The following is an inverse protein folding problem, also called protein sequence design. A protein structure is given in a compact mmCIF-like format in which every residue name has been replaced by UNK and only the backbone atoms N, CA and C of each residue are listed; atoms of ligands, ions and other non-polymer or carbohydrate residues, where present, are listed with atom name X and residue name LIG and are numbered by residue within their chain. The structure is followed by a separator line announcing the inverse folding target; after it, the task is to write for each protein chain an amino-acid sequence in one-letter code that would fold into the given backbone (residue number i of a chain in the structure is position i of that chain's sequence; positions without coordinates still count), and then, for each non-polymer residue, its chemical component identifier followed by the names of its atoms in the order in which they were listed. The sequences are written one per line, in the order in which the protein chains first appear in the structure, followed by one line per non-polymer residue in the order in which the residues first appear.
data_IF_642171494269
#
_entry.id   IF_642171494269
#
_cell.length_a   1.000
_cell.length_b   1.000
_cell.length_c   1.000
_cell.angle_alpha   90.00
_cell.angle_beta   90.00
_cell.angle_gamma   90.00
#
_symmetry.space_group_name_H-M   'P 1'
#
loop_
_entity.id
_entity.type
_entity.pdbx_description
1 polymer ?
#
# COMPACT_ATOMS: atom_id res chain seq x y z
N UNK A 1 45.06 -3.61 -5.83
CA UNK A 1 44.22 -2.06 -5.13
C UNK A 1 42.98 -2.42 -5.47
N UNK A 2 41.92 -1.96 -4.70
CA UNK A 2 40.64 -1.74 -4.75
C UNK A 2 40.05 -0.62 -4.85
N UNK A 3 39.38 -0.49 -5.97
CA UNK A 3 38.67 0.75 -6.93
C UNK A 3 37.42 1.06 -5.68
N UNK A 4 36.82 1.76 -5.11
CA UNK A 4 36.39 2.72 -4.10
C UNK A 4 34.68 1.87 -4.43
N UNK A 5 33.86 1.58 -3.54
CA UNK A 5 32.54 1.48 -2.98
C UNK A 5 31.78 2.76 -3.62
N UNK A 6 30.96 2.38 -4.24
CA UNK A 6 29.57 3.34 -4.47
C UNK A 6 28.87 3.19 -3.74
N UNK A 7 28.31 4.61 -2.85
CA UNK A 7 27.51 4.49 -1.91
C UNK A 7 25.95 4.42 -2.73
N UNK A 8 25.60 3.59 -2.86
CA UNK A 8 23.73 3.76 -3.21
C UNK A 8 23.47 4.26 -2.62
N UNK A 9 22.94 5.62 -2.83
CA UNK A 9 21.98 7.35 -2.44
C UNK A 9 20.32 5.99 -2.43
N UNK A 10 19.80 5.38 -1.73
CA UNK A 10 18.12 5.56 -2.30
C UNK A 10 17.94 6.60 -2.75
N UNK A 11 17.24 6.56 -4.06
CA UNK A 11 16.73 7.45 -5.07
C UNK A 11 15.15 7.51 -4.37
N UNK A 12 14.96 8.30 -3.54
CA UNK A 12 13.65 8.78 -3.58
C UNK A 12 12.81 9.65 -4.35
N UNK A 13 12.21 8.91 -5.46
CA UNK A 13 11.20 9.79 -6.08
C UNK A 13 10.32 10.24 -5.46
N UNK A 14 10.41 11.28 -4.57
CA UNK A 14 9.76 12.40 -3.97
C UNK A 14 9.50 13.43 -5.65
N UNK A 15 8.10 12.33 -6.28
CA UNK A 15 7.07 13.23 -6.60
C UNK A 15 6.28 13.77 -5.79
N UNK A 16 6.52 15.04 -5.50
CA UNK A 16 5.64 15.98 -4.55
C UNK A 16 5.48 17.75 -5.23
N UNK A 17 3.91 17.54 -6.00
CA UNK A 17 3.78 19.26 -5.89
C UNK A 17 2.26 18.88 -6.94
N UNK A 18 1.46 19.61 -6.03
CA UNK A 18 0.29 20.49 -6.10
C UNK A 18 -0.49 19.43 -5.57
N UNK A 19 -1.46 20.30 -4.10
CA UNK A 19 -2.55 20.73 -3.64
C UNK A 19 -3.25 21.17 -4.83
N UNK A 20 -4.45 20.16 -5.20
CA UNK A 20 -5.24 20.77 -5.89
C UNK A 20 -6.55 20.00 -5.40
N UNK A 21 -7.65 20.60 -4.71
CA UNK A 21 -8.97 19.74 -4.44
C UNK A 21 -9.53 18.93 -6.02
N UNK A 22 -8.72 18.66 -6.52
CA UNK A 22 -9.22 17.96 -8.18
C UNK A 22 -9.45 16.15 -7.80
N UNK A 23 -10.64 15.88 -8.46
CA UNK A 23 -10.52 14.15 -8.49
C UNK A 23 -9.66 13.53 -8.21
N UNK A 24 -10.10 12.65 -7.13
CA UNK A 24 -9.00 11.79 -6.25
C UNK A 24 -8.96 10.61 -7.84
N UNK A 25 -8.05 10.56 -8.25
CA UNK A 25 -7.71 9.67 -8.97
C UNK A 25 -6.45 9.01 -8.34
N UNK A 26 -6.28 7.75 -9.08
CA UNK A 26 -5.19 7.18 -8.54
C UNK A 26 -3.90 7.52 -9.08
N UNK A 27 -2.43 7.13 -8.36
CA UNK A 27 -1.52 8.23 -8.96
C UNK A 27 -0.70 7.51 -9.76
N UNK A 28 -0.93 6.11 -10.11
CA UNK A 28 -0.69 4.70 -10.87
C UNK A 28 -1.61 3.92 -11.73
N UNK A 29 -1.69 4.00 -12.79
CA UNK A 29 -2.74 3.30 -13.78
C UNK A 29 -2.09 1.88 -13.13
N UNK A 30 -3.04 1.03 -13.61
CA UNK A 30 -2.73 -0.56 -13.04
C UNK A 30 -1.38 -0.97 -14.31
N UNK A 31 -1.52 -0.72 -15.11
CA UNK A 31 -0.43 -1.05 -15.93
C UNK A 31 0.73 -0.60 -15.33
N UNK A 32 0.95 0.56 -15.29
CA UNK A 32 2.16 1.20 -14.39
C UNK A 32 2.65 0.86 -13.49
N UNK A 33 1.33 0.55 -12.16
CA UNK A 33 1.76 -0.02 -10.89
C UNK A 33 2.38 -1.45 -10.74
N UNK A 34 1.66 -2.21 -11.97
CA UNK A 34 2.39 -3.50 -12.26
C UNK A 34 3.74 -3.72 -13.01
N UNK A 35 4.47 -2.29 -14.03
CA UNK A 35 5.57 -2.47 -14.10
C UNK A 35 6.59 -1.91 -12.91
N UNK A 36 6.08 -1.60 -11.73
CA UNK A 36 6.75 -1.06 -10.88
C UNK A 36 7.14 -2.26 -9.96
N UNK A 37 6.03 -2.83 -9.66
CA UNK A 37 5.51 -4.20 -8.86
C UNK A 37 6.89 -5.45 -9.32
N UNK A 38 6.71 -5.18 -10.42
CA UNK A 38 7.70 -6.29 -11.49
C UNK A 38 9.27 -5.89 -11.49
N UNK A 39 9.54 -4.55 -10.83
CA UNK A 39 10.29 -4.37 -11.14
C UNK A 39 11.44 -4.32 -9.27
N UNK A 40 10.60 -4.32 -8.00
CA UNK A 40 11.33 -3.96 -7.11
C UNK A 40 11.83 -5.40 -6.68
N UNK A 41 13.06 -4.81 -6.36
CA UNK A 41 14.08 -5.31 -5.34
C UNK A 41 13.74 -5.17 -3.68
N UNK A 42 12.90 -4.62 -3.37
CA UNK A 42 12.62 -4.25 -1.61
C UNK A 42 10.82 -3.88 -1.62
N UNK A 43 10.95 -3.95 -0.29
CA UNK A 43 9.14 -3.79 -0.01
C UNK A 43 9.33 -2.38 -0.23
N UNK A 44 7.98 -1.69 -0.96
CA UNK A 44 8.02 -0.49 -1.05
C UNK A 44 6.40 -0.51 -0.47
N UNK A 45 5.38 1.31 -0.41
CA UNK A 45 4.87 1.45 0.20
C UNK A 45 3.97 2.45 -0.85
N UNK A 46 2.73 1.68 -1.86
CA UNK A 46 2.11 2.70 -2.60
C UNK A 46 0.95 3.21 -1.76
N UNK A 47 1.82 4.37 -1.70
CA UNK A 47 0.49 5.89 -0.83
C UNK A 47 -0.57 6.00 -2.13
N UNK A 48 -2.08 6.30 -1.63
CA UNK A 48 -3.13 6.28 -2.25
C UNK A 48 -3.63 5.79 -3.20
N UNK A 49 -3.24 4.45 -3.32
CA UNK A 49 -3.30 3.34 -4.10
C UNK A 49 -4.85 2.64 -3.94
N UNK A 50 -5.50 2.81 -2.73
CA UNK A 50 -6.60 2.30 -2.45
C UNK A 50 -8.00 2.86 -2.02
N UNK A 51 -7.51 4.27 -2.20
CA UNK A 51 -8.73 5.42 -1.85
C UNK A 51 -9.89 5.49 -1.99
N UNK A 52 -10.06 4.24 -3.62
CA UNK A 52 -11.61 3.91 -4.21
C UNK A 52 -11.82 2.86 -3.67
N UNK A 53 -11.14 1.86 -2.62
CA UNK A 53 -11.61 0.86 -2.26
C UNK A 53 -12.75 0.98 -1.51
N UNK A 54 -13.91 -0.13 -1.35
CA UNK A 54 -15.33 -0.02 -0.98
C UNK A 54 -14.70 -0.58 0.77
N UNK A 55 -13.81 -1.46 0.74
CA UNK A 55 -13.11 -1.55 1.85
C UNK A 55 -12.98 -0.30 3.17
N UNK A 56 -12.62 0.74 2.48
CA UNK A 56 -12.52 1.57 3.26
C UNK A 56 -13.64 2.16 4.08
N UNK A 57 -14.60 1.94 3.52
CA UNK A 57 -15.88 2.35 4.82
C UNK A 57 -16.12 0.69 5.89
N UNK A 58 -15.32 0.22 5.58
CA UNK A 58 -15.32 -1.34 6.89
C UNK A 58 -15.33 -0.50 8.36
N UNK A 59 -16.16 -1.05 9.18
CA UNK A 59 -15.71 -0.53 10.59
C UNK A 59 -16.48 -2.13 10.97
N UNK A 60 -16.69 -2.06 12.51
CA UNK A 60 -16.74 -3.28 13.26
C UNK A 60 -17.87 -3.25 13.53
N UNK A 61 -18.90 -2.76 13.17
CA UNK A 61 -20.57 -2.92 13.10
C UNK A 61 -20.75 -3.38 11.73
N UNK A 62 -20.15 -2.41 10.37
CA UNK A 62 -20.78 -3.28 9.55
C UNK A 62 -20.12 -4.67 9.22
N UNK A 63 -18.95 -5.01 9.77
CA UNK A 63 -17.84 -6.34 9.43
C UNK A 63 -19.04 -7.10 10.52
N UNK A 64 -19.57 -6.87 11.28
CA UNK A 64 -20.24 -8.10 12.19
C UNK A 64 -21.39 -8.09 12.10
N UNK A 65 -22.04 -7.13 11.01
CA UNK A 65 -23.65 -8.05 10.34
C UNK A 65 -23.03 -8.45 8.51
N UNK A 66 -21.64 -7.63 8.49
CA UNK A 66 -21.61 -9.19 6.80
C UNK A 66 -20.94 -10.55 7.47
N UNK A 67 -20.22 -10.58 8.51
CA UNK A 67 -19.48 -11.87 8.99
C UNK A 67 -20.58 -12.70 9.79
N UNK A 68 -21.91 -12.26 10.03
CA UNK A 68 -22.73 -13.01 10.95
C UNK A 68 -23.05 -13.67 10.64
N UNK A 69 -23.07 -15.06 11.40
CA UNK A 69 -23.33 -16.32 11.26
C UNK A 69 -22.28 -17.64 10.32
N UNK A 70 -20.97 -16.57 10.27
CA UNK A 70 -19.82 -17.41 9.59
C UNK A 70 -18.69 -17.72 10.73
N UNK A 71 -18.21 -18.97 10.23
CA UNK A 71 -16.82 -18.94 11.28
C UNK A 71 -15.84 -19.03 10.90
N UNK A 72 -15.36 -18.26 11.69
CA UNK A 72 -13.78 -17.45 11.20
C UNK A 72 -13.10 -18.15 12.39
N UNK A 73 -11.90 -18.86 11.97
CA UNK A 73 -10.74 -19.13 12.96
C UNK A 73 -9.85 -18.14 13.41
N UNK A 74 -9.62 -18.01 14.43
CA UNK A 74 -9.04 -16.47 15.35
C UNK A 74 -7.93 -17.54 15.47
N UNK A 75 -6.61 -16.67 15.11
CA UNK A 75 -5.33 -16.84 16.19
C UNK A 75 -4.97 -16.15 17.39
N UNK A 76 -5.16 -17.39 18.36
CA UNK A 76 -4.98 -16.51 19.58
C UNK A 76 -3.26 -16.09 19.88
N UNK A 77 -2.87 -15.18 19.75
CA UNK A 77 -1.41 -14.91 20.90
C UNK A 77 -1.62 -15.47 22.24
N UNK A 78 -0.05 -15.83 22.39
CA UNK A 78 0.10 -15.63 24.03
C UNK A 78 0.06 -14.80 25.02
N UNK A 79 -0.63 -14.95 26.12
CA UNK A 79 -0.65 -13.77 27.09
C UNK A 79 0.66 -13.23 27.22
N UNK A 80 0.99 -12.11 27.24
CA UNK A 80 2.13 -11.46 27.98
C UNK A 80 1.68 -11.33 29.18
#
# INVERSE_FOLDING_TARGET
MAAGSEATTPVILAAGAGGEEGEHVKPFTPEKAKEIIMSLQQPAIFCNMVFDWPARHWNAKYLSEVLHGKRIRFRMGMKS
#
